data_IF_236955106994
#
_entry.id   IF_236955106994
#
_cell.length_a   1.000
_cell.length_b   1.000
_cell.length_c   1.000
_cell.angle_alpha   90.00
_cell.angle_beta   90.00
_cell.angle_gamma   90.00
#
_symmetry.space_group_name_H-M   'P 1'
#
loop_
_entity.id
_entity.type
_entity.pdbx_description
1 polymer ?
#
# COMPACT_ATOMS: atom_id res chain seq x y z
N UNK A 1 -30.15 -15.01 33.78
CA UNK A 1 -29.87 -15.30 32.43
C UNK A 1 -30.59 -13.90 31.80
N UNK A 2 -29.03 -13.28 31.18
CA UNK A 2 -29.05 -11.62 30.63
C UNK A 2 -29.02 -11.61 29.21
N UNK A 3 -30.37 -11.45 29.10
CA UNK A 3 -30.56 -11.33 27.43
C UNK A 3 -30.02 -10.04 26.79
N UNK A 4 -28.95 -10.33 25.99
CA UNK A 4 -28.42 -9.17 25.44
C UNK A 4 -29.42 -8.94 24.55
N UNK A 5 -29.56 -7.94 24.26
CA UNK A 5 -30.24 -6.94 22.72
C UNK A 5 -30.27 -5.17 22.79
N UNK A 6 -29.02 -4.92 22.99
CA UNK A 6 -28.92 -3.21 23.13
C UNK A 6 -28.37 -3.14 21.60
N UNK A 7 -29.40 -3.36 20.72
CA UNK A 7 -29.14 -2.44 19.49
C UNK A 7 -29.43 -0.76 19.53
N UNK A 8 -27.96 -0.41 20.35
CA UNK A 8 -27.92 0.79 20.66
C UNK A 8 -28.06 1.36 19.72
N UNK A 9 -28.73 2.79 18.96
CA UNK A 9 -28.62 3.98 18.02
C UNK A 9 -27.65 4.51 18.82
N UNK A 10 -26.38 4.42 18.33
CA UNK A 10 -25.54 5.47 18.85
C UNK A 10 -25.90 6.99 18.61
N UNK A 11 -26.09 7.54 19.19
CA UNK A 11 -26.32 8.98 19.47
C UNK A 11 -25.61 9.60 18.74
N UNK A 12 -25.82 10.71 18.23
CA UNK A 12 -25.09 11.79 17.33
C UNK A 12 -23.72 11.76 17.80
N UNK A 13 -23.27 11.60 19.20
CA UNK A 13 -21.62 11.93 19.32
C UNK A 13 -21.17 10.89 19.12
N UNK A 14 -21.78 9.61 19.38
CA UNK A 14 -21.18 8.45 18.88
C UNK A 14 -20.68 8.45 17.24
N UNK A 15 -21.74 8.66 16.56
CA UNK A 15 -21.33 8.24 15.42
C UNK A 15 -20.36 9.64 14.96
N UNK A 16 -20.96 10.71 15.48
CA UNK A 16 -19.48 11.99 14.84
C UNK A 16 -18.13 11.31 15.27
N UNK A 17 -18.09 10.36 16.85
CA UNK A 17 -16.82 10.13 16.70
C UNK A 17 -16.16 9.09 16.24
N UNK A 18 -17.12 7.52 16.07
CA UNK A 18 -16.76 6.76 14.90
C UNK A 18 -16.40 7.21 13.72
N UNK A 19 -16.96 8.30 13.21
CA UNK A 19 -16.63 9.43 11.19
C UNK A 19 -15.38 10.02 11.47
N UNK A 20 -14.89 10.89 13.02
CA UNK A 20 -13.35 11.12 13.12
C UNK A 20 -12.33 10.08 12.96
N UNK A 21 -12.63 9.02 13.64
CA UNK A 21 -11.58 7.64 13.62
C UNK A 21 -11.91 7.04 12.22
N UNK A 22 -12.41 7.03 11.50
CA UNK A 22 -12.17 6.58 10.48
C UNK A 22 -11.60 7.86 9.59
N UNK A 23 -12.17 9.14 9.21
CA UNK A 23 -11.35 9.83 8.60
C UNK A 23 -9.51 9.90 8.93
N UNK A 24 -9.18 10.11 9.94
CA UNK A 24 -7.71 9.85 10.59
C UNK A 24 -7.54 8.51 9.88
N UNK A 25 -8.07 7.28 9.80
CA UNK A 25 -7.55 6.19 9.51
C UNK A 25 -7.56 6.43 7.98
N UNK A 26 -8.47 6.92 7.07
CA UNK A 26 -8.74 7.25 5.65
C UNK A 26 -7.28 8.13 5.68
N UNK A 27 -6.72 8.87 6.09
CA UNK A 27 -5.57 9.72 5.61
C UNK A 27 -4.43 8.89 6.32
N UNK A 28 -3.92 8.34 7.12
CA UNK A 28 -3.13 7.24 7.17
C UNK A 28 -2.65 6.05 6.06
N UNK A 29 -4.05 5.63 5.90
CA UNK A 29 -3.90 4.68 4.45
C UNK A 29 -3.58 5.31 3.86
N UNK A 30 -4.22 5.90 2.93
CA UNK A 30 -3.82 7.25 1.87
C UNK A 30 -2.30 7.17 1.82
N UNK A 31 -1.90 7.75 3.01
CA UNK A 31 -0.26 8.21 3.35
C UNK A 31 0.53 6.75 2.93
N UNK A 32 0.01 5.79 3.20
CA UNK A 32 0.61 4.59 3.23
C UNK A 32 0.85 3.81 1.47
N UNK A 33 -0.84 3.83 1.33
CA UNK A 33 -0.41 3.86 0.06
C UNK A 33 -0.02 4.52 -1.57
N UNK A 34 0.17 5.49 -1.42
CA UNK A 34 0.99 6.66 -1.75
C UNK A 34 2.63 6.11 -1.57
N UNK A 35 2.98 6.52 -0.20
CA UNK A 35 4.34 6.05 0.17
C UNK A 35 4.79 4.86 -0.73
N UNK A 36 4.02 3.49 -0.63
CA UNK A 36 4.22 2.21 -1.09
C UNK A 36 4.25 2.19 -2.80
N UNK A 37 3.40 2.98 -3.02
CA UNK A 37 3.23 3.09 -4.96
C UNK A 37 4.64 4.31 -5.44
N UNK A 38 4.74 4.83 -4.65
CA UNK A 38 6.37 5.69 -4.78
C UNK A 38 7.18 5.29 -4.55
N UNK A 39 7.94 4.27 -3.90
CA UNK A 39 8.84 3.25 -3.52
C UNK A 39 8.59 2.46 -4.55
N UNK A 40 7.35 1.17 -5.12
CA UNK A 40 7.60 0.70 -5.75
C UNK A 40 7.98 1.07 -7.27
N UNK A 41 7.55 1.98 -7.89
CA UNK A 41 8.13 2.78 -9.09
C UNK A 41 9.66 2.99 -8.99
N UNK A 42 10.01 3.25 -7.93
CA UNK A 42 11.95 3.57 -7.95
C UNK A 42 12.31 2.11 -7.72
N UNK A 43 11.93 1.33 -7.27
CA UNK A 43 12.53 0.14 -6.95
C UNK A 43 12.03 -0.79 -8.70
N UNK A 44 11.45 -0.35 -9.24
CA UNK A 44 11.33 -1.28 -10.49
C UNK A 44 12.56 -0.05 -11.27
N UNK A 45 11.95 0.90 -11.02
CA UNK A 45 13.33 1.82 -11.95
C UNK A 45 14.38 1.58 -11.92
N UNK A 46 15.39 0.91 -10.62
CA UNK A 46 16.42 0.68 -10.22
C UNK A 46 16.42 -1.12 -10.60
N UNK A 47 15.66 -1.58 -10.76
CA UNK A 47 15.50 -2.65 -11.68
C UNK A 47 15.72 -2.73 -13.05
N UNK A 48 15.35 -1.81 -13.88
CA UNK A 48 15.10 -1.58 -15.25
C UNK A 48 16.34 -0.86 -15.62
N UNK A 49 17.48 -0.36 -14.73
CA UNK A 49 18.27 0.22 -14.58
C UNK A 49 19.78 -1.36 -14.63
N UNK A 50 19.41 -1.77 -13.54
CA UNK A 50 20.45 -3.12 -13.42
C UNK A 50 20.00 -4.26 -14.43
N UNK A 51 19.16 -4.00 -15.34
CA UNK A 51 18.85 -5.08 -16.61
C UNK A 51 19.33 -4.44 -17.64
N UNK A 52 19.25 -3.04 -17.81
CA UNK A 52 20.01 -2.65 -18.94
C UNK A 52 21.48 -2.64 -18.88
N UNK A 53 22.09 -2.44 -17.71
CA UNK A 53 23.56 -2.72 -17.42
C UNK A 53 23.71 -4.27 -17.46
N UNK A 54 23.16 -5.00 -17.52
CA UNK A 54 23.36 -6.05 -17.45
C UNK A 54 23.36 -6.78 -19.04
N UNK A 55 22.09 -6.14 -19.56
CA UNK A 55 22.16 -6.18 -21.55
C UNK A 55 23.45 -5.60 -22.14
N UNK A 56 24.31 -4.85 -21.56
CA UNK A 56 25.12 -3.65 -22.41
C UNK A 56 26.64 -4.26 -21.49
N UNK A 57 26.85 -5.44 -20.95
CA UNK A 57 28.37 -5.75 -20.37
C UNK A 57 28.76 -6.58 -21.53
N UNK A 58 29.87 -6.19 -21.47
CA UNK A 58 30.84 -6.73 -22.47
C UNK A 58 31.52 -7.80 -21.63
N UNK A 59 31.92 -9.18 -22.73
CA UNK A 59 32.87 -10.25 -22.26
C UNK A 59 34.32 -9.72 -21.04
N UNK A 60 34.67 -8.30 -21.24
CA UNK A 60 36.06 -7.81 -20.52
C UNK A 60 35.64 -8.15 -19.29
N UNK A 61 34.56 -7.59 -18.46
CA UNK A 61 33.73 -7.38 -17.02
C UNK A 61 33.92 -8.47 -16.11
N UNK A 62 34.94 -8.27 -14.53
CA UNK A 62 35.51 -9.32 -13.65
C UNK A 62 34.07 -9.77 -13.48
N UNK A 63 34.12 -11.33 -13.74
CA UNK A 63 32.38 -12.27 -13.43
C UNK A 63 32.33 -11.61 -11.73
N UNK A 64 32.70 -11.51 -10.70
CA UNK A 64 32.36 -10.93 -9.62
C UNK A 64 31.71 -9.30 -9.74
N UNK A 65 32.26 -8.46 -10.70
CA UNK A 65 31.21 -7.49 -10.44
C UNK A 65 30.14 -7.26 -11.36
N UNK A 66 29.77 -8.62 -12.09
CA UNK A 66 28.76 -9.25 -12.51
C UNK A 66 27.69 -9.85 -11.94
N UNK A 67 28.22 -10.92 -10.93
CA UNK A 67 27.32 -11.03 -9.60
C UNK A 67 26.82 -10.20 -8.90
N UNK A 68 27.86 -9.16 -8.54
CA UNK A 68 27.84 -7.82 -7.87
C UNK A 68 26.10 -7.22 -8.04
N UNK A 69 25.80 -6.94 -9.47
CA UNK A 69 25.11 -6.46 -10.61
C UNK A 69 23.61 -6.81 -10.32
N UNK A 70 23.76 -8.62 -10.84
CA UNK A 70 22.55 -9.52 -10.62
C UNK A 70 22.33 -9.56 -9.25
N UNK A 71 22.65 -9.09 -8.27
CA UNK A 71 22.30 -9.44 -6.54
C UNK A 71 21.73 -8.10 -6.92
N UNK A 72 22.18 -6.50 -7.36
CA UNK A 72 21.46 -5.38 -7.09
C UNK A 72 20.14 -5.80 -7.75
N UNK A 73 20.02 -6.55 -8.91
CA UNK A 73 19.29 -6.58 -9.86
C UNK A 73 17.66 -7.39 -8.99
N UNK A 74 18.05 -8.26 -8.39
CA UNK A 74 17.15 -9.02 -7.51
C UNK A 74 17.00 -8.62 -6.31
N UNK A 75 17.82 -7.57 -5.85
CA UNK A 75 17.05 -6.61 -4.70
C UNK A 75 16.11 -5.84 -4.77
N UNK A 76 16.25 -5.28 -5.91
CA UNK A 76 15.47 -3.96 -6.27
C UNK A 76 14.35 -4.57 -6.91
N UNK A 77 14.11 -5.74 -7.65
CA UNK A 77 13.42 -6.65 -8.03
C UNK A 77 12.07 -6.83 -6.32
N UNK A 78 12.95 -7.76 -5.54
CA UNK A 78 12.16 -7.94 -4.68
C UNK A 78 11.66 -6.86 -3.72
N UNK A 79 12.28 -5.58 -3.82
CA UNK A 79 11.41 -4.31 -3.19
C UNK A 79 10.50 -3.65 -3.83
N UNK A 80 10.41 -3.76 -5.23
CA UNK A 80 9.27 -4.11 -6.18
C UNK A 80 8.35 -4.49 -5.55
N UNK A 81 8.48 -5.77 -5.84
CA UNK A 81 7.30 -6.70 -5.38
C UNK A 81 6.56 -6.37 -3.50
N UNK A 82 7.95 -6.28 -2.98
CA UNK A 82 7.16 -5.78 -1.49
C UNK A 82 6.19 -4.76 -1.50
N UNK A 83 6.69 -3.90 -2.29
CA UNK A 83 5.98 -2.36 -2.04
C UNK A 83 4.68 -2.32 -3.23
N UNK A 84 4.92 -2.99 -4.09
CA UNK A 84 3.26 -3.32 -4.52
C UNK A 84 2.32 -3.83 -4.06
N UNK A 85 2.69 -5.33 -3.05
CA UNK A 85 2.00 -5.75 -2.34
C UNK A 85 1.47 -4.84 -0.91
N UNK A 86 2.27 -4.09 -0.56
CA UNK A 86 2.01 -3.14 0.51
C UNK A 86 0.76 -2.14 0.54
N UNK A 87 1.14 -1.38 -1.08
CA UNK A 87 0.42 -0.64 -1.41
C UNK A 87 -0.79 -0.96 -1.66
N UNK A 88 -1.17 -2.29 -2.22
CA UNK A 88 -2.20 -3.07 -2.76
C UNK A 88 -3.22 -3.14 -1.29
N UNK A 89 -2.34 -3.86 -0.29
CA UNK A 89 -3.15 -4.19 0.99
C UNK A 89 -3.81 -2.37 1.16
N UNK A 90 -3.02 -2.05 1.23
CA UNK A 90 -3.45 -0.16 1.51
C UNK A 90 -4.47 0.00 1.12
N UNK A 91 -4.36 0.15 -0.50
CA UNK A 91 -5.23 0.09 -1.53
C UNK A 91 -7.21 -0.68 -1.23
N UNK A 92 -6.82 -1.50 -0.84
CA UNK A 92 -7.85 -2.40 0.02
C UNK A 92 -8.60 -1.96 0.76
N UNK A 93 -7.58 -2.08 2.16
CA UNK A 93 -8.28 -1.19 3.34
C UNK A 93 -8.80 0.17 3.21
N UNK A 94 -7.73 1.39 2.54
CA UNK A 94 -8.56 2.29 2.22
C UNK A 94 -10.15 2.35 1.34
N UNK A 95 -10.15 1.30 0.54
CA UNK A 95 -11.26 1.12 0.24
C UNK A 95 -12.90 0.68 1.27
N UNK A 96 -12.65 0.08 2.00
CA UNK A 96 -13.45 -0.80 3.08
C UNK A 96 -13.54 0.55 3.95
N UNK A 97 -12.75 0.90 4.16
CA UNK A 97 -12.58 2.38 5.18
C UNK A 97 -13.95 3.66 4.70
N UNK A 98 -13.44 4.12 3.17
CA UNK A 98 -14.65 5.27 2.53
C UNK A 98 -15.78 4.31 2.08
N UNK A 99 -16.02 2.80 1.99
CA UNK A 99 -17.10 2.40 2.16
C UNK A 99 -17.87 2.67 3.53
N UNK A 100 -17.37 2.52 4.58
CA UNK A 100 -17.51 2.86 6.05
C UNK A 100 -17.98 4.04 6.44
N UNK A 101 -17.56 4.75 5.88
CA UNK A 101 -17.49 6.43 5.79
C UNK A 101 -18.94 6.78 5.16
N UNK A 102 -19.13 6.53 4.08
CA UNK A 102 -20.04 6.72 2.82
C UNK A 102 -21.46 5.84 3.45
N UNK A 103 -21.10 4.79 4.38
CA UNK A 103 -22.28 4.68 4.83
C UNK A 103 -22.88 5.19 6.34
N UNK A 104 -21.71 5.89 6.95
CA UNK A 104 -22.09 6.70 8.21
C UNK A 104 -23.08 8.40 8.03
N UNK A 105 -22.11 8.43 6.40
CA UNK A 105 -22.81 9.88 6.10
C UNK A 105 -24.20 9.51 4.94
N UNK A 106 -24.82 8.49 5.34
CA UNK A 106 -26.03 8.31 4.45
C UNK A 106 -26.28 8.31 2.83
N UNK A 107 -24.75 8.31 2.32
CA UNK A 107 -24.16 8.21 0.87
C UNK A 107 -24.05 7.08 0.19
N UNK A 108 -25.57 6.27 0.40
CA UNK A 108 -25.37 5.32 -0.59
C UNK A 108 -25.22 5.33 -1.95
N UNK A 109 -24.48 4.75 -2.64
CA UNK A 109 -24.06 4.81 -4.21
C UNK A 109 -25.70 4.50 -4.61
N UNK A 110 -26.23 5.54 -5.33
CA UNK A 110 -26.96 5.04 -6.09
C UNK A 110 -27.16 4.48 -7.88
#
# INVERSE_FOLDING_TARGET
MWKMEDKGNMGENGKMRALMDLLAKEQTLAGKYHGHSGQHRVALREAEYWEDVLAKIGDDVEEHIVRKWKRNLEKAKARAEYHAKMSEEARKELEEVRKQIRKLLGREEK
#
